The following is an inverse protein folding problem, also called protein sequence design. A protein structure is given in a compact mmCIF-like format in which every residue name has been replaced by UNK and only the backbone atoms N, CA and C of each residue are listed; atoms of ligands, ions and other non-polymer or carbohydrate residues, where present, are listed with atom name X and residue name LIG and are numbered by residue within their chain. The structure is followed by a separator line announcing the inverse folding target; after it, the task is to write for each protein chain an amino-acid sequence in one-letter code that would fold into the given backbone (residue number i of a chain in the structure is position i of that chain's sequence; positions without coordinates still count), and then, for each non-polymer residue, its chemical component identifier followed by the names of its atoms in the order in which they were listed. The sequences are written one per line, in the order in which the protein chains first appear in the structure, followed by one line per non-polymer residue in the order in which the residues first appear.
data_IF_303587366985
#
_entry.id   IF_303587366985
#
_cell.length_a   1.000
_cell.length_b   1.000
_cell.length_c   1.000
_cell.angle_alpha   90.00
_cell.angle_beta   90.00
_cell.angle_gamma   90.00
#
_symmetry.space_group_name_H-M   'P 1'
#
loop_
_entity.id
_entity.type
_entity.pdbx_description
1 polymer ?
#
# COMPACT_ATOMS: atom_id res chain seq x y z
N UNK A 1 10.30 8.29 3.51
CA UNK A 1 9.08 7.02 3.31
C UNK A 1 9.33 5.79 3.45
N UNK A 2 8.86 4.87 4.42
CA UNK A 2 9.49 3.65 5.69
C UNK A 2 8.37 2.67 4.75
N UNK A 3 8.78 1.68 4.81
CA UNK A 3 8.27 0.18 4.80
C UNK A 3 6.44 0.30 5.88
N UNK A 4 5.56 -0.02 5.40
CA UNK A 4 4.05 0.06 6.01
C UNK A 4 3.33 1.62 6.43
N UNK A 5 4.57 2.71 5.22
CA UNK A 5 3.75 4.09 5.16
C UNK A 5 2.40 3.72 4.31
N UNK A 6 1.42 4.69 4.65
CA UNK A 6 0.58 4.62 3.94
C UNK A 6 0.48 6.66 3.23
N UNK A 7 0.20 6.93 1.76
CA UNK A 7 0.78 7.73 0.92
C UNK A 7 -0.21 7.94 -0.17
N UNK A 8 -0.50 8.67 -0.71
CA UNK A 8 -1.18 8.85 -1.83
C UNK A 8 -0.18 8.90 -3.35
N UNK A 9 -1.17 8.31 -4.18
CA UNK A 9 -0.47 8.30 -5.58
C UNK A 9 -1.59 8.88 -6.55
N UNK A 10 -0.80 9.91 -7.37
CA UNK A 10 -1.29 10.05 -8.51
C UNK A 10 -0.95 9.36 -9.62
N UNK A 11 -1.67 8.26 -10.04
CA UNK A 11 -1.75 8.11 -11.55
C UNK A 11 -2.29 8.83 -12.78
N UNK A 12 -1.59 8.88 -13.82
CA UNK A 12 -2.05 9.47 -15.02
C UNK A 12 -3.05 8.56 -15.89
N UNK A 13 -4.07 8.93 -15.95
CA UNK A 13 -5.12 8.55 -16.40
C UNK A 13 -6.71 8.68 -15.96
N UNK A 14 -7.60 7.94 -16.08
CA UNK A 14 -9.05 7.75 -15.32
C UNK A 14 -9.12 8.07 -13.79
N UNK A 15 -7.72 8.03 -13.50
CA UNK A 15 -7.78 8.13 -11.86
C UNK A 15 -7.59 9.36 -11.25
N UNK A 16 -8.73 10.43 -11.88
CA UNK A 16 -8.12 12.10 -11.70
C UNK A 16 -8.04 12.29 -9.83
N UNK A 17 -8.59 11.05 -9.04
CA UNK A 17 -7.91 11.59 -7.52
C UNK A 17 -6.71 10.99 -6.91
N UNK A 18 -6.34 11.64 -6.70
CA UNK A 18 -5.07 10.83 -5.62
C UNK A 18 -5.74 9.44 -4.71
N UNK A 19 -4.89 8.21 -5.39
CA UNK A 19 -5.34 7.38 -4.79
C UNK A 19 -4.63 6.55 -3.51
N UNK A 20 -5.01 6.35 -2.39
CA UNK A 20 -4.17 5.36 -1.17
C UNK A 20 -3.61 4.60 -1.70
N UNK A 21 -2.36 4.66 -0.97
CA UNK A 21 -1.48 3.32 -1.56
C UNK A 21 -0.16 3.06 -0.08
N UNK A 22 0.01 2.09 -0.43
CA UNK A 22 0.96 1.49 0.86
C UNK A 22 2.28 0.70 0.22
N UNK A 23 3.45 1.61 0.96
CA UNK A 23 4.60 1.35 1.07
C UNK A 23 5.36 0.25 1.37
N UNK A 24 5.65 -0.70 0.24
CA UNK A 24 6.36 -2.31 0.70
C UNK A 24 7.61 -2.29 0.59
N UNK A 25 8.12 -1.37 -0.18
CA UNK A 25 9.38 -1.69 -0.72
C UNK A 25 10.50 -1.60 0.77
N UNK A 26 11.76 -2.47 0.64
CA UNK A 26 12.70 -2.19 2.21
C UNK A 26 13.01 -1.05 2.46
N UNK A 27 13.17 -0.63 3.61
CA UNK A 27 13.64 0.88 3.98
C UNK A 27 15.24 0.85 3.49
N UNK A 28 15.69 -0.31 3.43
CA UNK A 28 17.62 0.25 2.64
C UNK A 28 17.47 0.54 1.35
N UNK A 29 16.27 0.28 0.38
CA UNK A 29 16.78 0.75 -0.84
C UNK A 29 16.20 1.75 -0.86
N UNK A 30 14.72 3.12 0.13
CA UNK A 30 14.52 4.05 -0.04
C UNK A 30 15.26 5.22 -0.13
N UNK A 31 16.54 5.62 0.36
CA UNK A 31 17.10 6.51 0.55
C UNK A 31 17.68 6.76 -0.97
N UNK A 32 18.24 5.64 -1.57
CA UNK A 32 19.18 5.76 -2.83
C UNK A 32 18.40 5.54 -4.39
N UNK A 33 16.86 5.00 -4.31
CA UNK A 33 16.02 4.95 -5.55
C UNK A 33 15.25 5.93 -5.34
N UNK A 34 15.11 6.28 -6.63
CA UNK A 34 14.03 7.20 -7.47
C UNK A 34 12.51 6.72 -7.49
N UNK A 35 12.30 5.76 -6.76
CA UNK A 35 11.07 4.90 -7.01
C UNK A 35 10.52 4.12 -5.90
N UNK A 36 9.70 3.94 -5.46
CA UNK A 36 8.92 3.33 -4.49
C UNK A 36 8.21 1.98 -5.12
N UNK A 37 8.04 1.46 -4.15
CA UNK A 37 6.97 -0.07 -4.54
C UNK A 37 6.18 -0.50 -3.43
N UNK A 38 5.03 0.39 -4.03
CA UNK A 38 3.73 0.36 -3.40
C UNK A 38 2.31 -0.76 -3.75
N UNK A 39 1.33 -1.20 -2.84
CA UNK A 39 0.30 -1.58 -3.28
C UNK A 39 -0.74 -0.41 -3.07
N UNK A 40 -1.61 -0.50 -4.14
CA UNK A 40 -2.90 0.06 -3.85
C UNK A 40 -3.77 0.07 -3.00
N UNK A 41 -4.47 0.60 -2.16
CA UNK A 41 -5.63 0.67 -1.02
C UNK A 41 -7.10 0.98 -1.54
N UNK A 42 -7.77 0.48 -1.21
CA UNK A 42 -9.09 1.02 -2.00
C UNK A 42 -10.27 0.82 -0.78
N UNK A 43 -10.95 1.37 -1.06
CA UNK A 43 -12.40 1.28 0.14
C UNK A 43 -13.45 0.32 -0.57
N UNK A 44 -13.23 0.13 -1.43
CA UNK A 44 -14.15 -0.73 -2.48
C UNK A 44 -14.00 -1.92 -1.76
N UNK A 45 -14.66 -2.70 -0.86
CA UNK A 45 -14.60 -4.25 -0.72
C UNK A 45 -14.72 -5.01 -1.31
N UNK A 46 -14.12 -6.32 -1.76
CA UNK A 46 -14.22 -7.65 -2.21
C UNK A 46 -14.39 -8.53 -1.40
N UNK A 47 -14.51 -9.55 -1.21
CA UNK A 47 -14.26 -10.94 -0.24
C UNK A 47 -12.99 -11.55 -1.98
N UNK A 48 -12.51 -11.61 -0.98
CA UNK A 48 -11.05 -12.03 -1.83
C UNK A 48 -10.11 -12.43 -0.89
N UNK A 49 -9.90 -13.18 -0.01
CA UNK A 49 -9.31 -13.02 0.96
C UNK A 49 -7.55 -13.48 0.63
N UNK A 50 -7.41 -14.00 -0.55
CA UNK A 50 -6.38 -14.77 -1.05
C UNK A 50 -5.18 -13.20 -1.25
N UNK A 51 -5.80 -11.92 -1.36
CA UNK A 51 -5.11 -10.76 -2.09
C UNK A 51 -5.87 -9.62 -1.72
N UNK A 52 -6.60 -9.53 -0.52
CA UNK A 52 -7.68 -8.63 0.16
C UNK A 52 -6.72 -8.51 1.47
N UNK A 53 -6.52 -7.50 2.32
CA UNK A 53 -6.16 -7.55 3.54
C UNK A 53 -6.55 -6.17 4.20
N UNK A 54 -7.70 -6.93 4.70
CA UNK A 54 -8.65 -5.66 5.72
C UNK A 54 -7.77 -4.83 6.38
N UNK A 55 -7.67 -3.23 6.49
CA UNK A 55 -7.54 -2.37 7.23
C UNK A 55 -8.47 -1.31 7.59
N UNK A 56 -8.82 -1.78 8.98
CA UNK A 56 -10.38 -0.27 9.70
C UNK A 56 -9.33 0.70 9.67
N UNK A 57 -10.11 1.59 9.71
CA UNK A 57 -9.90 3.23 9.84
C UNK A 57 -9.54 3.45 11.44
N UNK A 58 -8.33 3.83 11.04
CA UNK A 58 -7.99 4.84 12.82
C UNK A 58 -6.70 6.04 12.53
N UNK A 59 -6.59 6.51 13.76
CA UNK A 59 -6.18 7.73 13.68
C UNK A 59 -4.81 7.83 13.37
N UNK A 60 -3.99 6.74 13.26
CA UNK A 60 -2.81 6.31 12.72
C UNK A 60 -2.56 5.94 11.73
N UNK A 61 -3.51 5.28 11.02
CA UNK A 61 -3.17 5.05 9.54
C UNK A 61 -4.14 6.12 8.47
N UNK A 62 -4.86 7.17 9.31
CA UNK A 62 -5.36 8.06 8.63
C UNK A 62 -5.94 7.67 7.51
N UNK A 63 -6.49 6.41 7.61
CA UNK A 63 -7.94 6.02 6.73
C UNK A 63 -9.37 6.67 7.30
N UNK A 64 -10.38 7.05 6.40
CA UNK A 64 -11.27 7.39 6.78
C UNK A 64 -12.61 6.46 6.70
N UNK A 65 -12.44 5.41 6.14
CA UNK A 65 -13.13 3.87 6.68
C UNK A 65 -12.11 3.10 6.28
N UNK A 66 -12.62 1.39 6.38
CA UNK A 66 -12.17 0.49 5.98
C UNK A 66 -11.97 0.11 4.45
N UNK A 67 -10.76 -0.38 4.37
CA UNK A 67 -10.19 -0.29 3.41
C UNK A 67 -9.33 -2.21 3.23
N UNK A 68 -8.98 -2.45 1.94
CA UNK A 68 -8.55 -3.55 1.98
C UNK A 68 -6.96 -3.22 0.80
N UNK A 69 -5.71 -3.67 1.36
CA UNK A 69 -4.76 -3.38 0.58
C UNK A 69 -4.56 -4.58 -0.40
N UNK A 70 -4.94 -4.22 -1.55
CA UNK A 70 -4.80 -4.59 -2.70
C UNK A 70 -3.50 -5.82 -3.44
N UNK A 71 -3.44 -7.24 -2.98
CA UNK A 71 -2.00 -7.54 -3.21
C UNK A 71 -1.77 -7.79 -4.25
N UNK A 72 -2.53 -7.59 -5.42
CA UNK A 72 -2.50 -7.99 -6.54
C UNK A 72 -2.54 -6.61 -7.58
N UNK A 73 -1.80 -5.30 -6.73
CA UNK A 73 -1.80 -4.29 -7.25
C UNK A 73 -0.84 -3.95 -6.75
N UNK A 74 0.53 -4.33 -6.85
CA UNK A 74 1.94 -4.24 -7.33
C UNK A 74 2.65 -2.81 -8.30
N UNK A 75 2.68 -1.80 -7.61
CA UNK A 75 2.78 -0.36 -8.79
C UNK A 75 4.52 0.22 -8.20
N UNK A 76 5.59 0.11 -9.50
CA UNK A 76 6.72 0.94 -9.00
C UNK A 76 6.20 2.10 -9.19
N UNK A 77 6.30 3.46 -8.41
CA UNK A 77 6.46 4.63 -8.86
C UNK A 77 7.44 5.48 -8.31
N UNK A 78 7.92 6.51 -9.21
CA UNK A 78 8.87 7.73 -8.80
C UNK A 78 8.14 8.58 -7.81
N UNK A 79 9.39 8.78 -6.56
CA UNK A 79 8.85 9.55 -5.53
C UNK A 79 8.01 10.61 -5.92
N UNK A 80 8.48 11.61 -7.20
CA UNK A 80 7.24 12.97 -7.18
C UNK A 80 6.32 12.83 -7.51
N UNK A 81 5.46 11.61 -8.13
CA UNK A 81 4.54 11.42 -7.87
C UNK A 81 3.76 10.94 -6.71
N UNK A 82 4.06 10.66 -6.14
CA UNK A 82 3.99 10.24 -4.50
C UNK A 82 3.31 11.52 -3.69
N UNK A 83 2.24 11.58 -3.03
CA UNK A 83 1.85 12.85 -1.47
C UNK A 83 2.82 12.11 -0.24
N UNK A 84 2.82 13.17 0.72
CA UNK A 84 3.24 13.22 1.70
C UNK A 84 2.96 11.49 2.69
N UNK A 85 3.42 11.12 3.28
CA UNK A 85 3.22 10.03 4.13
C UNK A 85 1.81 10.68 5.12
N UNK A 86 0.97 10.00 4.73
CA UNK A 86 -0.33 10.37 6.05
C UNK A 86 -0.57 9.51 7.14
N UNK A 87 -0.18 8.13 6.97
CA UNK A 87 0.04 7.39 8.04
C UNK A 87 0.24 6.11 8.30
N UNK A 88 0.36 5.20 8.72
CA UNK A 88 1.32 4.13 8.80
C UNK A 88 0.13 2.86 9.47
N UNK A 89 0.38 1.72 8.60
CA UNK A 89 -0.73 0.08 9.25
C UNK A 89 0.20 -0.19 10.65
N UNK A 90 -0.58 -1.34 11.53
CA UNK A 90 -0.06 -1.98 12.29
C UNK A 90 0.69 -3.22 11.46
N UNK A 91 1.43 -3.35 12.65
CA UNK A 91 2.44 -4.17 12.17
C UNK A 91 2.23 -5.64 12.40
N UNK A 92 0.82 -6.12 12.70
CA UNK A 92 0.05 -6.99 12.49
C UNK A 92 -0.32 -7.11 11.00
N UNK A 93 -1.11 -6.08 10.46
CA UNK A 93 -1.41 -5.75 9.25
C UNK A 93 -0.33 -6.07 8.25
N UNK A 94 0.83 -5.45 8.74
CA UNK A 94 1.91 -5.79 7.49
C UNK A 94 2.68 -6.72 7.36
N UNK A 95 2.71 -7.65 9.04
CA UNK A 95 3.23 -8.91 8.86
C UNK A 95 1.85 -9.95 7.61
N UNK A 96 0.46 -9.83 7.63
CA UNK A 96 -0.11 -10.30 6.88
C UNK A 96 -0.25 -9.96 5.25
N UNK A 97 0.06 -8.78 5.16
CA UNK A 97 0.57 -8.16 3.95
C UNK A 97 1.86 -8.98 3.03
N UNK A 98 3.07 -8.93 3.91
CA UNK A 98 4.00 -9.98 3.82
C UNK A 98 4.00 -11.21 3.33
N UNK A 99 3.21 -11.88 4.23
CA UNK A 99 2.67 -13.27 4.16
C UNK A 99 1.48 -13.57 2.56
N UNK A 100 0.90 -12.59 2.49
CA UNK A 100 -0.07 -12.66 1.20
C UNK A 100 0.70 -12.04 0.22
N UNK A 101 1.82 -11.45 -0.37
CA UNK A 101 2.56 -11.18 -1.17
C UNK A 101 3.39 -12.60 -1.24
N UNK A 102 4.11 -12.74 -0.57
CA UNK A 102 5.18 -14.24 -0.63
C UNK A 102 4.09 -15.14 -1.77
N UNK A 103 2.92 -15.32 -0.64
CA UNK A 103 1.56 -16.40 -1.36
C UNK A 103 1.70 -16.09 -2.85
N UNK A 104 1.45 -14.67 -3.28
CA UNK A 104 0.73 -14.04 -4.68
C UNK A 104 2.08 -13.98 -5.80
N UNK A 105 3.18 -14.34 -5.01
CA UNK A 105 4.39 -14.80 -5.95
C UNK A 105 4.68 -15.86 -6.22
N UNK A 106 4.06 -17.03 -5.72
CA UNK A 106 3.99 -18.34 -5.84
C UNK A 106 5.41 -18.80 -4.80
N UNK A 107 5.62 -17.58 -3.40
CA UNK A 107 6.78 -18.62 -2.75
C UNK A 107 5.22 -19.55 -1.52
N UNK A 108 6.31 -20.37 -1.12
CA UNK A 108 5.43 -21.21 0.15
C UNK A 108 5.77 -20.85 1.55
#
# INVERSE_FOLDING_TARGET
MMRGDLVTVALPGDFGKPQPALVIQADAFNPTHETVVVLLVSSYLIDAPLFRVSVEASEKNGLKQTSQVMIDKVMTVKKERLGNVFGQIEKKQMAEVNRLIAVFMGGA
#
